data_IF_902864256355
#
_entry.id   IF_902864256355
#
_cell.length_a   1.000
_cell.length_b   1.000
_cell.length_c   1.000
_cell.angle_alpha   90.00
_cell.angle_beta   90.00
_cell.angle_gamma   90.00
#
_symmetry.space_group_name_H-M   'P 1'
#
loop_
_entity.id
_entity.type
_entity.pdbx_description
1 polymer ?
#
# COMPACT_ATOMS: atom_id res chain seq x y z
N UNK A 1 19.86 3.17 4.00
CA UNK A 1 18.99 2.28 4.34
C UNK A 1 18.15 2.74 5.49
N UNK A 2 18.20 3.94 6.69
CA UNK A 2 16.96 4.16 7.21
C UNK A 2 16.42 4.97 6.50
N UNK A 3 16.66 6.07 5.55
CA UNK A 3 16.29 6.62 4.73
C UNK A 3 14.65 6.26 3.32
N UNK A 4 15.69 4.87 3.26
CA UNK A 4 14.84 4.29 2.62
C UNK A 4 13.50 3.44 3.11
N UNK A 5 13.80 3.03 4.31
CA UNK A 5 12.71 2.58 5.13
C UNK A 5 11.82 3.04 5.54
N UNK A 6 11.86 5.07 5.56
CA UNK A 6 11.41 6.01 5.79
C UNK A 6 10.78 5.98 4.83
N UNK A 7 10.79 5.98 3.59
CA UNK A 7 10.45 6.29 2.48
C UNK A 7 9.16 5.14 2.17
N UNK A 8 9.39 4.07 2.31
CA UNK A 8 8.75 2.57 2.06
C UNK A 8 7.45 3.06 3.30
N UNK A 9 8.17 3.69 4.24
CA UNK A 9 7.18 4.00 5.51
C UNK A 9 5.74 4.85 5.44
N UNK A 10 6.77 5.99 3.85
CA UNK A 10 5.18 7.14 3.85
C UNK A 10 4.76 6.20 2.98
N UNK A 11 4.99 5.91 1.90
CA UNK A 11 4.39 4.57 0.74
C UNK A 11 3.10 4.44 1.48
N UNK A 12 3.15 3.28 2.41
CA UNK A 12 2.19 2.48 3.29
C UNK A 12 1.29 3.54 3.93
N UNK A 13 1.80 4.91 4.55
CA UNK A 13 0.72 5.75 5.32
C UNK A 13 -0.12 6.19 3.94
N UNK A 14 0.29 6.62 2.93
CA UNK A 14 -0.67 7.26 1.68
C UNK A 14 -1.14 6.65 1.42
N UNK A 15 -0.84 4.96 1.00
CA UNK A 15 -1.64 4.13 0.57
C UNK A 15 -2.88 3.95 1.66
N UNK A 16 -2.40 3.57 3.33
CA UNK A 16 -3.90 3.36 3.97
C UNK A 16 -4.30 4.47 4.14
N UNK A 17 -3.97 5.82 4.11
CA UNK A 17 -4.98 6.64 4.13
C UNK A 17 -5.89 7.02 2.60
N UNK A 18 -5.26 6.43 1.53
CA UNK A 18 -5.86 6.39 0.10
C UNK A 18 -7.05 5.28 0.82
N UNK A 19 -6.88 3.73 0.96
CA UNK A 19 -7.99 3.05 0.78
C UNK A 19 -9.26 3.18 2.07
N UNK A 20 -8.18 4.12 3.31
CA UNK A 20 -9.61 4.91 4.14
C UNK A 20 -10.43 5.06 3.71
N UNK A 21 -9.92 6.48 2.30
CA UNK A 21 -10.76 7.12 1.90
C UNK A 21 -11.76 6.95 1.33
N UNK A 22 -11.20 5.75 -0.03
CA UNK A 22 -12.21 5.25 -0.27
C UNK A 22 -13.16 4.30 0.03
N UNK A 23 -12.90 3.57 1.18
CA UNK A 23 -13.82 2.76 1.69
C UNK A 23 -15.45 3.59 2.07
N UNK A 24 -15.01 4.49 3.13
CA UNK A 24 -15.58 5.66 3.24
C UNK A 24 -16.89 5.91 2.13
N UNK A 25 -16.41 6.05 0.68
CA UNK A 25 -17.23 6.42 0.12
C UNK A 25 -17.84 5.45 -1.26
N UNK A 26 -17.57 3.98 -1.19
CA UNK A 26 -18.16 2.96 -1.61
C UNK A 26 -19.25 2.45 -0.92
N UNK A 27 -20.04 1.98 -1.56
CA UNK A 27 -21.18 1.33 -0.90
C UNK A 27 -21.14 -0.31 -1.04
N UNK A 28 -20.92 -0.37 -2.36
CA UNK A 28 -20.89 -2.67 -2.82
C UNK A 28 -19.70 -3.05 -1.67
N UNK A 29 -20.73 -3.86 -1.15
CA UNK A 29 -19.71 -4.60 0.37
C UNK A 29 -18.51 -5.68 -0.19
N UNK A 30 -18.61 -5.69 -1.31
CA UNK A 30 -17.68 -6.41 -2.02
C UNK A 30 -16.38 -5.79 -2.09
N UNK A 31 -16.42 -4.17 -2.55
CA UNK A 31 -15.30 -3.94 -2.33
C UNK A 31 -15.08 -3.00 -1.10
N UNK A 32 -15.81 -2.57 -0.23
CA UNK A 32 -15.63 -2.44 0.88
C UNK A 32 -15.21 -2.87 1.81
N UNK A 33 -15.29 -4.47 1.94
CA UNK A 33 -14.67 -5.43 2.81
C UNK A 33 -12.99 -5.83 2.08
N UNK A 34 -12.58 -5.57 0.69
CA UNK A 34 -11.67 -5.61 -0.04
C UNK A 34 -10.26 -4.09 0.58
N UNK A 35 -10.89 -3.24 0.69
CA UNK A 35 -10.92 -2.05 0.81
C UNK A 35 -10.16 -1.82 2.93
N UNK A 36 -11.07 -2.48 3.38
CA UNK A 36 -11.14 -2.90 4.92
C UNK A 36 -9.79 -3.31 5.09
N UNK A 37 -10.12 -4.51 4.32
CA UNK A 37 -9.14 -5.65 4.70
C UNK A 37 -7.13 -4.61 4.32
N UNK A 38 -7.15 -3.77 3.18
CA UNK A 38 -6.50 -3.31 2.65
C UNK A 38 -5.45 -2.48 3.93
N UNK A 39 -6.91 -1.20 4.40
CA UNK A 39 -6.40 -0.72 5.74
C UNK A 39 -5.93 -1.36 6.42
N UNK A 40 -6.47 -2.37 6.92
CA UNK A 40 -5.80 -3.34 7.87
C UNK A 40 -3.97 -3.77 7.70
N UNK A 41 -4.00 -4.30 6.68
CA UNK A 41 -2.88 -5.07 5.89
C UNK A 41 -1.38 -3.62 5.96
N UNK A 42 -2.02 -2.58 5.40
CA UNK A 42 -1.20 -1.78 5.24
C UNK A 42 -0.84 -0.72 6.93
N UNK A 43 -1.58 -0.62 7.80
CA UNK A 43 -1.52 -0.75 8.52
C UNK A 43 -0.57 -1.08 9.58
N UNK A 44 -0.85 -2.78 9.32
CA UNK A 44 0.45 -3.90 10.03
C UNK A 44 1.74 -3.82 9.05
N UNK A 45 1.71 -3.33 8.19
CA UNK A 45 3.02 -3.00 7.05
C UNK A 45 3.62 -1.77 7.84
N UNK A 46 2.71 -0.82 8.04
CA UNK A 46 3.45 0.32 8.84
C UNK A 46 4.17 0.49 10.51
N UNK A 47 3.42 -0.45 11.03
CA UNK A 47 3.83 -0.84 12.50
C UNK A 47 5.47 -1.76 11.97
N UNK A 48 5.38 -2.61 11.36
CA UNK A 48 6.36 -3.71 11.07
C UNK A 48 7.83 -2.64 10.66
N UNK A 49 7.26 -1.69 9.66
CA UNK A 49 8.23 -1.03 9.07
C UNK A 49 8.98 0.09 10.21
N UNK A 50 7.79 0.76 10.96
CA UNK A 50 8.18 1.08 12.00
C UNK A 50 9.31 0.99 13.11
N UNK A 51 8.82 -0.37 13.46
CA UNK A 51 9.40 -1.12 14.20
C UNK A 51 10.98 -1.73 13.96
N UNK A 52 11.36 -1.67 13.07
CA UNK A 52 12.54 -1.95 12.33
C UNK A 52 13.46 -0.76 12.52
N UNK A 53 13.17 0.28 11.93
CA UNK A 53 13.63 1.34 11.79
C UNK A 53 14.09 1.78 13.04
N UNK A 54 13.10 1.44 14.57
CA UNK A 54 13.97 1.88 15.55
C UNK A 54 14.78 0.96 15.84
N UNK A 55 14.64 -0.85 15.60
CA UNK A 55 15.44 -1.72 15.79
C UNK A 55 17.25 -1.26 15.23
N UNK A 56 16.74 -0.54 14.14
CA UNK A 56 18.69 -0.08 13.56
C UNK A 56 18.67 0.79 13.64
N UNK A 57 17.94 1.55 15.12
CA UNK A 57 18.46 2.84 15.77
C UNK A 57 18.18 4.28 14.78
N UNK A 58 17.71 3.92 14.07
CA UNK A 58 17.07 5.09 13.44
C UNK A 58 15.64 6.06 14.21
N UNK A 59 14.97 6.97 13.37
CA UNK A 59 13.83 7.37 14.10
C UNK A 59 13.25 7.50 12.83
N UNK A 60 11.91 6.76 13.24
CA UNK A 60 10.81 6.50 12.31
C UNK A 60 9.82 8.23 11.81
N UNK A 61 10.15 8.19 10.17
CA UNK A 61 9.67 9.67 10.09
C UNK A 61 8.10 9.82 9.01
N UNK A 62 6.88 10.19 8.84
CA UNK A 62 5.67 9.82 8.80
C UNK A 62 4.86 11.25 8.80
N UNK A 63 4.18 11.54 7.23
CA UNK A 63 3.34 12.98 7.40
C UNK A 63 2.12 12.01 7.29
N UNK A 64 1.00 12.82 7.76
CA UNK A 64 -0.44 12.39 7.58
C UNK A 64 -0.93 13.02 6.20
N UNK A 65 -0.11 14.15 5.63
CA UNK A 65 -0.62 14.50 4.47
C UNK A 65 0.39 13.90 3.14
N UNK A 66 -0.87 13.17 1.85
CA UNK A 66 0.05 13.21 0.81
C UNK A 66 1.04 13.91 0.34
N UNK A 67 2.24 13.35 -0.12
CA UNK A 67 3.01 14.86 -0.99
C UNK A 67 3.70 14.03 -1.82
N UNK A 68 4.23 14.43 -2.91
CA UNK A 68 4.79 13.98 -4.09
C UNK A 68 4.79 13.38 -4.81
N UNK A 69 5.22 12.21 -5.61
CA UNK A 69 4.92 11.44 -6.78
C UNK A 69 3.61 10.31 -5.87
N UNK A 70 3.64 9.77 -4.51
CA UNK A 70 2.71 9.56 -4.22
C UNK A 70 1.39 9.76 -4.06
N UNK A 71 1.43 11.08 -3.73
CA UNK A 71 0.21 12.04 -4.07
C UNK A 71 -0.47 11.90 -5.21
N UNK A 72 -0.10 11.64 -6.05
CA UNK A 72 -0.48 11.29 -7.87
C UNK A 72 -1.30 10.10 -7.73
N UNK A 73 -1.04 8.89 -7.03
CA UNK A 73 -1.23 7.28 -7.46
C UNK A 73 -3.06 7.43 -6.65
N UNK A 74 -2.95 8.45 -5.57
CA UNK A 74 -4.21 8.63 -4.93
C UNK A 74 -5.36 9.65 -5.32
N UNK A 75 -4.59 10.59 -5.89
CA UNK A 75 -5.73 11.67 -6.71
C UNK A 75 -6.67 11.17 -7.81
N UNK A 76 -5.67 10.01 -8.41
CA UNK A 76 -6.89 9.17 -9.18
C UNK A 76 -7.46 8.38 -8.75
N UNK A 77 -7.60 7.80 -7.50
CA UNK A 77 -8.79 6.71 -6.96
C UNK A 77 -9.60 7.81 -6.55
N UNK A 78 -9.35 9.10 -6.03
CA UNK A 78 -10.30 10.14 -5.56
C UNK A 78 -10.86 10.58 -6.96
N UNK A 79 -10.43 10.75 -8.31
CA UNK A 79 -11.26 10.88 -9.50
C UNK A 79 -12.00 10.04 -9.92
N UNK A 80 -12.10 8.20 -9.45
CA UNK A 80 -12.97 7.32 -9.72
C UNK A 80 -13.84 7.42 -9.07
N UNK A 81 -13.88 7.70 -7.48
CA UNK A 81 -14.41 7.84 -6.45
C UNK A 81 -15.74 9.10 -7.01
N UNK A 82 -15.53 9.91 -7.36
CA UNK A 82 -16.40 11.30 -8.51
C UNK A 82 -17.31 10.80 -9.33
N UNK A 83 -16.44 9.78 -10.20
CA UNK A 83 -17.12 9.40 -10.81
C UNK A 83 -19.09 8.16 -11.01
N UNK A 84 -18.26 8.07 -9.22
CA UNK A 84 -19.38 6.93 -8.41
C UNK A 84 -18.91 5.60 -9.31
N UNK A 85 -18.11 5.28 -9.56
CA UNK A 85 -17.54 3.89 -10.73
C UNK A 85 -16.64 2.90 -9.67
N UNK A 86 -17.45 2.12 -9.00
CA UNK A 86 -16.27 1.04 -8.25
C UNK A 86 -15.76 0.30 -9.15
N UNK A 87 -15.74 -0.49 -10.10
CA UNK A 87 -14.99 -1.17 -10.69
C UNK A 87 -13.53 -0.17 -11.06
N UNK A 88 -13.94 1.17 -11.69
CA UNK A 88 -12.56 2.47 -11.54
C UNK A 88 -11.64 2.13 -10.61
N UNK A 89 -12.91 2.52 -9.32
CA UNK A 89 -12.25 2.71 -8.09
C UNK A 89 -11.02 1.32 -7.90
N UNK A 90 -11.67 0.23 -7.91
CA UNK A 90 -11.08 -0.88 -7.64
C UNK A 90 -9.77 -0.90 -8.88
N UNK A 91 -9.58 -0.05 -10.01
CA UNK A 91 -8.77 -0.63 -11.08
C UNK A 91 -7.51 0.43 -10.50
N UNK A 92 -7.81 1.31 -9.81
CA UNK A 92 -6.91 2.02 -9.53
C UNK A 92 -6.27 1.91 -8.64
N UNK A 93 -6.75 0.79 -7.01
CA UNK A 93 -6.23 0.24 -6.27
C UNK A 93 -5.25 -0.70 -6.68
N UNK A 94 -5.48 -1.10 -7.63
CA UNK A 94 -4.29 -2.53 -8.53
C UNK A 94 -3.44 -1.82 -8.79
N UNK A 95 -3.67 -0.41 -9.72
CA UNK A 95 -2.00 0.16 -10.21
C UNK A 95 -1.64 0.44 -8.70
N UNK A 96 -2.64 1.12 -7.38
CA UNK A 96 -1.07 1.53 -6.85
C UNK A 96 -0.79 0.40 -6.16
N UNK A 97 -1.12 -0.96 -6.08
CA UNK A 97 -0.37 -1.96 -5.33
C UNK A 97 0.31 -2.49 -6.20
N UNK A 98 0.23 -2.41 -7.73
CA UNK A 98 1.43 -2.72 -8.95
C UNK A 98 2.60 -1.68 -8.75
N UNK A 99 2.29 -0.59 -8.04
CA UNK A 99 3.37 0.18 -8.03
C UNK A 99 4.23 0.22 -6.85
N UNK A 100 3.62 -0.18 -5.71
CA UNK A 100 3.98 -0.55 -4.30
C UNK A 100 4.95 -1.66 -4.70
N UNK A 101 4.45 -2.61 -5.56
CA UNK A 101 5.46 -3.75 -6.05
C UNK A 101 6.63 -3.73 -6.47
N UNK A 102 6.33 -2.53 -7.21
CA UNK A 102 7.63 -2.14 -8.35
C UNK A 102 8.79 -1.68 -7.12
N UNK A 103 8.43 -0.80 -5.76
CA UNK A 103 8.98 -0.39 -5.23
C UNK A 103 9.88 -1.33 -4.05
N UNK A 104 9.29 -2.58 -3.94
CA UNK A 104 9.57 -3.57 -2.53
C UNK A 104 10.69 -4.32 -3.52
N UNK A 105 9.90 -4.40 -4.79
CA UNK A 105 10.98 -5.19 -5.91
C UNK A 105 12.32 -4.62 -5.76
N UNK A 106 12.78 -3.10 -5.92
CA UNK A 106 13.42 -2.37 -6.09
C UNK A 106 14.46 -2.38 -4.64
N UNK A 107 13.63 -2.31 -3.48
CA UNK A 107 14.45 -2.54 -2.42
C UNK A 107 15.70 -3.35 -2.03
N UNK A 108 14.54 -4.63 -2.71
CA UNK A 108 15.48 -5.94 -2.79
C UNK A 108 16.15 -6.52 -3.39
N UNK A 109 16.73 -5.37 -4.25
CA UNK A 109 17.67 -5.96 -5.02
C UNK A 109 18.97 -5.69 -4.21
N UNK A 110 19.25 -4.82 -3.12
CA UNK A 110 20.13 -4.54 -2.45
C UNK A 110 19.97 -5.63 -1.40
N UNK A 111 21.31 -5.85 -1.61
CA UNK A 111 21.93 -7.05 -0.62
C UNK A 111 21.99 -6.72 0.39
N UNK A 112 22.53 -5.66 0.90
CA UNK A 112 23.37 -5.45 2.28
C UNK A 112 22.31 -5.31 3.47
N UNK A 113 21.03 -5.69 2.84
CA UNK A 113 20.13 -5.63 3.92
C UNK A 113 19.97 -6.34 5.40
N UNK A 114 20.07 -5.99 6.36
CA UNK A 114 20.03 -7.17 7.57
C UNK A 114 19.22 -8.21 7.29
N UNK A 115 19.45 -9.56 8.14
CA UNK A 115 18.37 -10.72 7.72
C UNK A 115 17.04 -10.01 8.28
N UNK A 116 16.86 -9.44 9.31
CA UNK A 116 15.63 -8.91 10.17
C UNK A 116 14.58 -7.98 8.80
N UNK A 117 15.67 -6.98 8.18
CA UNK A 117 15.08 -5.99 7.17
C UNK A 117 14.56 -6.79 6.17
N UNK A 118 15.73 -7.63 5.42
CA UNK A 118 15.25 -8.47 4.33
C UNK A 118 14.05 -9.36 4.49
N UNK A 119 14.19 -9.90 5.86
CA UNK A 119 12.85 -10.88 5.88
C UNK A 119 11.21 -10.24 5.60
N UNK A 120 11.42 -9.08 6.70
CA UNK A 120 10.38 -7.86 6.76
C UNK A 120 9.84 -8.04 5.05
N UNK A 121 10.69 -7.09 4.95
CA UNK A 121 10.33 -6.50 3.05
C UNK A 121 9.91 -7.58 2.31
N UNK A 122 10.22 -8.56 2.44
CA UNK A 122 10.18 -10.12 1.55
C UNK A 122 8.54 -10.35 1.88
N UNK A 123 8.18 -9.97 2.77
CA UNK A 123 6.81 -10.76 3.75
C UNK A 123 6.09 -9.33 3.40
N UNK A 124 6.32 -8.41 3.22
CA UNK A 124 5.50 -7.52 2.71
C UNK A 124 5.07 -7.21 1.14
N UNK A 125 6.27 -7.99 0.50
CA UNK A 125 6.32 -8.11 -1.29
C UNK A 125 5.33 -9.16 -1.76
N UNK A 126 5.63 -10.35 -0.63
CA UNK A 126 5.10 -11.90 -0.68
C UNK A 126 3.72 -11.01 -0.55
N UNK A 127 3.02 -10.81 0.32
CA UNK A 127 1.57 -10.37 0.36
C UNK A 127 1.25 -9.17 -0.84
N UNK A 128 1.53 -8.32 -1.14
CA UNK A 128 1.19 -7.35 -2.14
C UNK A 128 0.74 -8.44 -3.53
N UNK A 129 2.02 -9.20 -3.76
CA UNK A 129 2.08 -9.73 -4.79
C UNK A 129 1.26 -11.12 -5.03
N UNK A 130 0.82 -11.73 -3.82
CA UNK A 130 -0.17 -12.72 -3.33
C UNK A 130 -1.77 -12.10 -3.88
N UNK A 131 -1.99 -10.88 -3.39
CA UNK A 131 -3.31 -9.97 -3.24
C UNK A 131 -3.38 -9.55 -5.09
N UNK A 132 -2.56 -9.40 -5.50
CA UNK A 132 -2.38 -8.97 -7.38
C UNK A 132 -2.60 -10.43 -8.08
N UNK A 133 -2.59 -11.72 -7.61
CA UNK A 133 -2.71 -12.33 -8.32
C UNK A 133 -4.30 -12.90 -8.04
N UNK A 134 -4.98 -12.77 -7.29
CA UNK A 134 -6.30 -12.67 -6.71
C UNK A 134 -6.91 -11.79 -7.42
N UNK A 135 -6.89 -10.18 -7.87
CA UNK A 135 -7.54 -9.25 -8.12
C UNK A 135 -8.37 -9.78 -9.44
N UNK A 136 -7.63 -10.79 -10.46
CA UNK A 136 -8.74 -10.83 -11.56
C UNK A 136 -9.90 -11.44 -11.20
N UNK A 137 -9.88 -12.39 -10.33
CA UNK A 137 -11.16 -12.85 -9.49
C UNK A 137 -11.97 -11.96 -8.83
N UNK A 138 -11.81 -10.60 -7.63
CA UNK A 138 -12.08 -9.85 -7.63
C UNK A 138 -12.71 -9.04 -8.52
N UNK A 139 -12.06 -8.03 -9.45
CA UNK A 139 -12.65 -7.98 -10.97
C UNK A 139 -14.02 -8.34 -10.93
N UNK A 140 -14.03 -10.11 -11.51
CA UNK A 140 -15.08 -10.33 -11.90
C UNK A 140 -16.42 -10.41 -10.71
N UNK A 141 -16.07 -10.32 -9.70
CA UNK A 141 -16.94 -10.44 -8.42
C UNK A 141 -18.04 -9.04 -8.44
N UNK A 142 -17.21 -7.85 -9.02
CA UNK A 142 -17.27 -6.28 -9.19
C UNK A 142 -18.25 -5.96 -10.43
N UNK A 143 -18.31 -6.96 -11.31
CA UNK A 143 -19.13 -7.21 -12.36
C UNK A 143 -21.17 -7.07 -12.54
#
# INVERSE_FOLDING_TARGET
MIDALNDLLQQNVDARQGYEKARSDVEQSILESYLTDKVVQRQAFIEAITQEIITLGGSAKRETTVKGSLHHSWIDIKSALSSNDEEAVFEECVRGEKNSLKTYNKLLENTSWPASTKTMVLRQRDQINADLERADAMADALN
#
